data_IF_559173721772
#
_entry.id   IF_559173721772
#
_cell.length_a   1.000
_cell.length_b   1.000
_cell.length_c   1.000
_cell.angle_alpha   90.00
_cell.angle_beta   90.00
_cell.angle_gamma   90.00
#
_symmetry.space_group_name_H-M   'P 1'
#
loop_
_entity.id
_entity.type
_entity.pdbx_description
1 polymer ?
#
# COMPACT_ATOMS: atom_id res chain seq x y z
N UNK A 1 -6.52 -2.52 -10.88
CA UNK A 1 -5.41 -3.05 -9.90
C UNK A 1 -6.54 -2.52 -8.65
N UNK A 2 -6.92 -2.61 -7.94
CA UNK A 2 -7.77 -1.91 -6.84
C UNK A 2 -6.70 -1.83 -5.57
N UNK A 3 -6.00 -2.05 -5.51
CA UNK A 3 -4.93 -2.07 -4.34
C UNK A 3 -4.61 -0.87 -3.06
N UNK A 4 -4.58 0.41 -4.54
CA UNK A 4 -4.43 1.79 -4.06
C UNK A 4 -5.29 2.26 -3.14
N UNK A 5 -6.47 1.96 -3.47
CA UNK A 5 -8.10 2.07 -2.87
C UNK A 5 -7.77 1.76 -1.26
N UNK A 6 -7.62 0.30 -0.95
CA UNK A 6 -7.96 -0.28 -0.03
C UNK A 6 -6.79 0.29 1.00
N UNK A 7 -5.59 0.61 0.60
CA UNK A 7 -4.77 1.73 1.13
C UNK A 7 -4.92 2.44 1.88
N UNK A 8 -5.71 3.35 1.20
CA UNK A 8 -5.87 4.91 1.21
C UNK A 8 -6.87 5.09 2.05
N UNK A 9 -7.60 4.11 2.35
CA UNK A 9 -9.01 4.14 2.90
C UNK A 9 -10.01 4.39 2.05
N UNK A 10 -10.80 5.90 2.81
CA UNK A 10 -11.94 6.15 1.95
C UNK A 10 -11.42 7.67 0.75
N UNK A 11 -12.11 7.50 -0.21
CA UNK A 11 -11.38 8.47 -1.44
C UNK A 11 -12.40 9.31 -1.17
N UNK A 12 -11.47 10.41 -1.86
CA UNK A 12 -12.81 12.27 -1.30
C UNK A 12 -13.57 12.07 -2.48
N UNK A 13 -14.68 12.53 -1.90
CA UNK A 13 -15.78 12.75 -2.87
C UNK A 13 -15.87 13.46 -4.51
N UNK A 14 -16.18 12.36 -5.36
CA UNK A 14 -15.71 12.74 -6.74
C UNK A 14 -14.19 12.41 -7.41
N UNK A 15 -13.02 12.05 -6.62
CA UNK A 15 -12.44 11.06 -6.89
C UNK A 15 -12.54 9.65 -7.20
N UNK A 16 -12.12 9.05 -8.41
CA UNK A 16 -11.94 7.56 -8.79
C UNK A 16 -10.85 7.33 -8.34
N UNK A 17 -10.57 5.95 -8.26
CA UNK A 17 -9.69 5.47 -7.86
C UNK A 17 -8.54 5.30 -9.28
N UNK A 18 -8.95 5.32 -10.30
CA UNK A 18 -8.06 5.27 -11.55
C UNK A 18 -7.64 6.65 -11.86
N UNK A 19 -8.20 8.18 -11.23
CA UNK A 19 -7.73 9.00 -11.10
C UNK A 19 -6.70 9.56 -10.39
N UNK A 20 -6.32 8.56 -8.81
CA UNK A 20 -5.54 8.14 -7.99
C UNK A 20 -4.19 7.68 -8.89
N UNK A 21 -4.76 6.40 -9.25
CA UNK A 21 -3.77 5.47 -10.32
C UNK A 21 -2.62 6.70 -11.26
N UNK A 22 -3.50 7.37 -11.84
CA UNK A 22 -2.93 8.31 -12.69
C UNK A 22 -2.16 9.52 -12.69
N UNK A 23 -2.59 9.92 -11.20
CA UNK A 23 -1.73 11.15 -10.14
C UNK A 23 -0.58 9.80 -9.68
N UNK A 24 -0.82 8.95 -9.39
CA UNK A 24 0.53 8.33 -8.71
C UNK A 24 1.44 7.87 -9.89
N UNK A 25 1.25 6.84 -11.07
CA UNK A 25 1.98 6.98 -11.98
C UNK A 25 3.03 7.65 -12.81
N UNK A 26 1.87 8.53 -13.70
CA UNK A 26 2.17 9.78 -14.40
C UNK A 26 3.10 10.58 -14.16
N UNK A 27 2.75 11.16 -12.61
CA UNK A 27 2.85 12.37 -12.11
C UNK A 27 3.99 11.94 -10.86
N UNK A 28 3.78 11.28 -9.89
CA UNK A 28 4.36 10.91 -8.15
C UNK A 28 5.75 10.99 -8.44
N UNK A 29 5.63 9.55 -9.00
CA UNK A 29 6.58 8.49 -9.44
C UNK A 29 7.39 9.09 -10.09
N UNK A 30 6.57 9.60 -11.73
CA UNK A 30 7.42 9.93 -12.80
C UNK A 30 8.72 11.03 -12.47
N UNK A 31 9.75 10.83 -11.95
CA UNK A 31 10.69 11.86 -11.88
C UNK A 31 10.97 12.78 -12.81
N UNK A 32 10.30 12.33 -14.17
CA UNK A 32 10.71 13.75 -15.09
C UNK A 32 9.38 14.71 -15.33
N UNK A 33 8.41 14.06 -15.09
CA UNK A 33 6.84 15.02 -15.20
C UNK A 33 6.46 15.41 -13.64
N UNK A 34 6.88 14.94 -12.49
CA UNK A 34 6.64 15.30 -11.30
C UNK A 34 6.49 17.25 -11.16
N UNK A 35 7.59 17.98 -11.37
CA UNK A 35 7.49 19.54 -11.65
C UNK A 35 6.44 19.84 -12.45
N UNK A 36 5.75 19.17 -13.11
CA UNK A 36 4.53 19.89 -14.33
C UNK A 36 3.31 19.46 -14.27
N UNK A 37 3.05 19.10 -12.64
CA UNK A 37 2.08 18.10 -12.62
C UNK A 37 0.81 19.51 -12.73
N UNK A 38 -0.18 18.92 -13.66
CA UNK A 38 -1.14 20.24 -13.29
C UNK A 38 -1.91 20.48 -12.00
N UNK A 39 -2.62 21.37 -11.73
CA UNK A 39 -3.16 21.82 -10.18
C UNK A 39 -4.44 20.84 -9.78
N UNK A 40 -5.41 20.42 -10.46
CA UNK A 40 -6.00 19.57 -9.97
C UNK A 40 -5.25 17.89 -9.50
N UNK A 41 -4.08 18.02 -10.36
CA UNK A 41 -3.40 16.34 -10.04
C UNK A 41 -2.40 16.45 -8.52
N UNK A 42 -2.10 18.49 -8.79
CA UNK A 42 -2.04 18.61 -7.67
C UNK A 42 -2.19 18.10 -6.66
N UNK A 43 -3.72 18.80 -5.95
CA UNK A 43 -4.52 18.79 -4.96
C UNK A 43 -4.94 17.34 -4.19
N UNK A 44 -4.98 16.60 -5.90
CA UNK A 44 -5.09 14.85 -5.57
C UNK A 44 -3.41 14.40 -4.88
N UNK A 45 -2.78 14.78 -5.15
CA UNK A 45 -1.57 14.58 -4.69
C UNK A 45 -1.09 14.93 -3.35
N UNK A 46 -1.10 16.19 -3.17
CA UNK A 46 -1.43 16.90 -1.89
C UNK A 46 -2.15 15.85 -0.62
N UNK A 47 -3.28 15.54 -0.91
CA UNK A 47 -4.77 14.73 -0.17
C UNK A 47 -3.83 13.11 0.06
N UNK A 48 -3.01 12.29 -1.33
CA UNK A 48 -2.35 11.49 -0.97
C UNK A 48 -1.51 11.33 0.05
N UNK A 49 -0.28 12.49 -0.08
CA UNK A 49 0.35 13.02 1.00
C UNK A 49 -0.06 12.94 2.21
N UNK A 50 -0.77 13.52 2.58
CA UNK A 50 -1.82 14.05 3.72
C UNK A 50 -2.10 12.41 4.24
N UNK A 51 -2.82 11.73 3.19
CA UNK A 51 -3.03 9.94 4.02
C UNK A 51 -2.40 9.11 4.07
N UNK A 52 -1.00 9.75 4.04
CA UNK A 52 0.07 8.74 3.84
C UNK A 52 0.67 8.67 4.97
N UNK A 53 0.63 7.46 5.82
CA UNK A 53 1.84 7.44 7.12
C UNK A 53 2.74 7.64 6.76
N UNK A 54 3.83 8.22 8.15
CA UNK A 54 5.06 8.52 8.11
C UNK A 54 5.45 6.30 8.01
N UNK A 55 6.81 6.49 7.80
CA UNK A 55 7.43 5.33 7.97
C UNK A 55 7.73 4.42 9.06
N UNK A 56 7.75 5.50 10.61
CA UNK A 56 7.89 5.17 11.50
C UNK A 56 6.62 3.94 11.75
N UNK A 57 5.33 4.49 11.73
CA UNK A 57 4.09 3.58 12.07
C UNK A 57 4.51 2.45 11.21
N UNK A 58 5.50 1.86 10.87
CA UNK A 58 5.77 0.43 9.92
C UNK A 58 6.85 -0.08 11.34
N UNK A 59 7.13 0.13 12.31
CA UNK A 59 8.06 -0.07 13.73
C UNK A 59 6.82 -1.35 14.19
N UNK A 60 5.66 -0.97 14.25
CA UNK A 60 4.73 -1.37 14.39
C UNK A 60 4.60 -2.76 13.79
N UNK A 61 4.48 -4.16 14.48
CA UNK A 61 4.18 -5.08 13.49
C UNK A 61 2.76 -5.94 12.76
N UNK A 62 1.99 -4.79 14.12
CA UNK A 62 0.18 -5.14 13.48
C UNK A 62 -0.23 -4.37 12.58
N UNK A 63 0.49 -3.09 12.22
CA UNK A 63 0.49 -2.35 11.00
C UNK A 63 0.77 -2.76 9.78
N UNK A 64 2.08 -4.02 10.05
CA UNK A 64 2.59 -4.27 8.39
C UNK A 64 1.31 -5.98 8.18
N UNK A 65 0.98 -6.28 9.68
CA UNK A 65 0.15 -7.96 9.27
C UNK A 65 -1.93 -7.08 8.80
N UNK A 66 -1.99 -5.58 9.34
CA UNK A 66 -2.74 -4.69 8.61
C UNK A 66 -2.73 -4.42 7.30
N UNK A 67 -2.02 -3.82 6.60
CA UNK A 67 -1.18 -3.70 5.62
C UNK A 67 -1.30 -5.14 4.50
N UNK A 68 -0.95 -6.03 4.92
CA UNK A 68 -0.77 -7.01 4.62
C UNK A 68 -2.25 -7.87 4.48
N UNK A 69 -2.87 -7.64 4.83
CA UNK A 69 -4.48 -8.04 4.98
C UNK A 69 -5.30 -7.76 3.79
N UNK A 70 -4.83 -6.23 4.06
CA UNK A 70 -5.60 -5.39 2.83
C UNK A 70 -4.90 -6.02 1.60
N UNK A 71 -3.86 -6.15 1.08
CA UNK A 71 -3.25 -6.76 0.28
C UNK A 71 -3.81 -7.94 -0.76
N UNK A 72 -4.29 -8.79 0.63
CA UNK A 72 -4.79 -10.45 0.40
C UNK A 72 -5.90 -10.20 0.04
N UNK A 73 -6.85 -9.60 0.45
CA UNK A 73 -8.54 -9.02 0.14
C UNK A 73 -8.27 -8.34 -1.42
N UNK A 74 -9.36 -8.67 -2.24
CA UNK A 74 -9.72 -7.88 -2.69
C UNK A 74 -11.39 -6.47 -2.22
N UNK A 75 -11.56 -5.64 -2.73
CA UNK A 75 -12.29 -4.49 -2.47
C UNK A 75 -13.75 -5.03 -2.36
N UNK A 76 -14.44 -6.61 -2.37
CA UNK A 76 -15.38 -7.23 -2.83
C UNK A 76 -15.38 -8.31 -1.60
N UNK A 77 -14.06 -8.35 -0.29
CA UNK A 77 -13.63 -8.80 0.87
C UNK A 77 -13.19 -10.33 -0.15
N UNK A 78 -13.52 -10.76 -1.04
CA UNK A 78 -13.27 -12.05 -1.62
C UNK A 78 -11.53 -12.17 -1.63
N UNK A 79 -11.19 -13.14 -1.06
CA UNK A 79 -9.67 -13.62 -1.37
C UNK A 79 -8.68 -13.57 -2.35
N UNK A 80 -7.15 -12.09 -2.79
CA UNK A 80 -6.76 -12.53 -4.10
C UNK A 80 -6.13 -13.28 -4.35
N UNK A 81 -5.99 -13.49 -5.66
CA UNK A 81 -4.87 -15.07 -6.43
C UNK A 81 -3.92 -15.16 -5.43
N UNK A 82 -3.40 -16.48 -5.43
CA UNK A 82 -2.47 -16.34 -4.35
C UNK A 82 -1.07 -16.14 -5.48
N UNK A 83 -0.57 -15.88 -6.44
CA UNK A 83 -0.04 -15.25 -7.26
C UNK A 83 0.13 -13.60 -7.31
N UNK A 84 -0.74 -13.24 -6.91
CA UNK A 84 -1.56 -11.56 -6.42
C UNK A 84 -0.85 -11.71 -5.32
N UNK A 85 -0.63 -12.31 -4.38
CA UNK A 85 -0.79 -12.17 -2.64
C UNK A 85 0.88 -12.34 -2.95
N UNK A 86 1.84 -13.36 -3.43
CA UNK A 86 3.19 -13.51 -3.58
C UNK A 86 3.50 -12.22 -3.95
N UNK A 87 2.94 -11.46 -5.37
CA UNK A 87 3.62 -10.89 -5.93
C UNK A 87 3.82 -9.06 -5.39
N UNK A 88 2.67 -8.53 -4.56
CA UNK A 88 2.43 -7.86 -3.42
C UNK A 88 3.32 -7.88 -2.40
N UNK A 89 3.73 -9.33 -2.10
CA UNK A 89 4.56 -9.03 -0.87
C UNK A 89 5.93 -9.10 -1.16
N UNK A 90 6.49 -9.46 -2.36
CA UNK A 90 8.27 -9.51 -2.76
C UNK A 90 8.23 -8.20 -3.26
N UNK A 91 7.15 -7.49 -3.46
CA UNK A 91 6.99 -5.68 -3.71
C UNK A 91 7.53 -5.39 -2.67
N UNK A 92 6.72 -5.10 -1.64
CA UNK A 92 6.67 -5.03 -0.39
C UNK A 92 7.96 -5.13 1.03
N UNK A 93 8.38 -5.92 0.45
CA UNK A 93 9.54 -6.75 1.30
C UNK A 93 11.13 -5.98 0.29
N UNK A 94 10.95 -5.82 -0.73
CA UNK A 94 11.77 -5.20 -1.16
C UNK A 94 11.89 -3.72 -0.85
N UNK A 95 10.88 -2.62 -0.66
CA UNK A 95 10.97 -1.31 -0.30
C UNK A 95 11.25 -1.70 1.00
N UNK A 96 10.34 -2.51 2.02
CA UNK A 96 11.06 -2.47 3.55
C UNK A 96 12.52 -2.52 3.85
N UNK A 97 13.04 -4.05 2.72
CA UNK A 97 14.79 -3.91 3.44
C UNK A 97 15.48 -2.93 2.15
N UNK A 98 15.19 -1.76 1.75
CA UNK A 98 15.59 -0.99 1.02
C UNK A 98 15.14 0.19 2.12
N UNK A 99 14.56 0.51 2.79
CA UNK A 99 14.09 1.25 3.86
C UNK A 99 15.18 1.02 5.49
N UNK A 100 15.24 -0.27 5.37
CA UNK A 100 16.29 -0.98 6.96
C UNK A 100 17.60 -0.17 5.73
N UNK A 101 17.86 -0.46 5.30
CA UNK A 101 19.41 -0.17 4.36
C UNK A 101 19.71 1.21 4.36
N UNK A 102 18.48 1.83 4.02
CA UNK A 102 19.04 3.30 4.71
C UNK A 102 19.11 3.99 5.70
N UNK A 103 18.25 2.90 6.85
CA UNK A 103 18.51 3.54 8.28
C UNK A 103 17.01 4.42 8.30
N UNK A 104 15.97 4.17 7.56
CA UNK A 104 14.74 4.79 7.78
C UNK A 104 13.99 3.97 8.88
N UNK A 105 14.20 2.56 8.93
CA UNK A 105 13.55 1.68 9.70
C UNK A 105 14.73 0.88 10.53
N UNK A 106 14.76 0.52 11.57
CA UNK A 106 15.41 -0.61 12.57
C UNK A 106 15.36 -1.81 12.06
N UNK A 107 14.22 -2.34 11.68
CA UNK A 107 14.32 -3.39 11.36
C UNK A 107 13.19 -3.74 10.15
N UNK A 108 13.24 -4.94 9.84
CA UNK A 108 11.95 -5.35 8.46
C UNK A 108 10.90 -6.02 9.24
N UNK A 109 9.58 -5.27 9.14
CA UNK A 109 8.55 -5.52 9.86
C UNK A 109 7.36 -6.89 9.25
N UNK A 110 7.87 -6.92 7.71
CA UNK A 110 7.77 -8.45 7.60
C UNK A 110 7.57 -9.58 8.31
N UNK A 111 6.90 -10.49 8.45
CA UNK A 111 6.87 -11.90 8.98
C UNK A 111 7.98 -12.54 8.01
N UNK A 112 8.87 -12.78 8.69
CA UNK A 112 9.84 -13.86 7.36
C UNK A 112 8.98 -14.97 7.64
N UNK A 113 8.63 -15.67 6.17
CA UNK A 113 7.91 -17.04 5.82
C UNK A 113 6.20 -16.98 5.65
N UNK A 114 6.03 -17.84 5.00
CA UNK A 114 4.31 -17.40 4.86
C UNK A 114 4.20 -18.02 6.45
N UNK A 115 3.48 -17.32 6.73
CA UNK A 115 2.56 -17.77 8.09
C UNK A 115 1.66 -18.27 7.39
N UNK A 116 1.30 -19.55 7.23
CA UNK A 116 0.00 -19.92 7.11
C UNK A 116 -0.89 -18.90 7.31
N UNK A 117 -1.94 -18.77 7.06
CA UNK A 117 -3.42 -17.82 7.73
C UNK A 117 -3.92 -18.64 8.74
N UNK A 118 -4.14 -18.86 9.52
CA UNK A 118 -4.84 -19.43 10.99
C UNK A 118 -5.89 -19.61 9.58
N UNK A 119 -6.35 -20.98 9.71
CA UNK A 119 -7.16 -21.48 9.79
C UNK A 119 -8.31 -21.00 10.46
N UNK A 120 -9.19 -20.06 10.83
CA UNK A 120 -10.01 -19.54 11.58
C UNK A 120 -11.23 -20.37 11.73
N UNK A 121 -11.00 -20.49 12.99
CA UNK A 121 -11.94 -21.56 13.95
C UNK A 121 -13.42 -21.19 13.47
N UNK A 122 -13.51 -22.13 12.07
CA UNK A 122 -14.98 -21.79 12.59
C UNK A 122 -16.03 -22.57 13.40
N UNK A 123 -16.07 -22.05 14.22
CA UNK A 123 -16.82 -23.17 15.66
C UNK A 123 -18.16 -22.20 15.70
N UNK A 124 -19.16 -23.14 15.95
CA UNK A 124 -20.95 -23.02 15.58
C UNK A 124 -21.60 -22.85 14.53
#
# INVERSE_FOLDING_TARGET
MITTEALLGRLPRGVSGQQVRTALFQWAFNTRCRASAPDDIAVVLGWIRRQSPVMEVWEDPEVADDVLRALYHRLDDSVAAASSRMRHRQVLNVAMAYAVRRNILSANPLPTGLRSCPADHVTV
#
